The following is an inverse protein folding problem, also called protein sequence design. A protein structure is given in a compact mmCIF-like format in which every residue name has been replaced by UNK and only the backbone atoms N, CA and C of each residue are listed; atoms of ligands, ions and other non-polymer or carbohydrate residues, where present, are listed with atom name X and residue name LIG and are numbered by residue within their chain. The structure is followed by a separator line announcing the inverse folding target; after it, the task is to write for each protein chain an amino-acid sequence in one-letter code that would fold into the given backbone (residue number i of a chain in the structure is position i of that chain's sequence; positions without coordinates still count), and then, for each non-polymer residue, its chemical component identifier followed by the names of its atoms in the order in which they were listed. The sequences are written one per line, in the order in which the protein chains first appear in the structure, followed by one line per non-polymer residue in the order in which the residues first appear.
data_IF_238144286853
#
_entry.id   IF_238144286853
#
_cell.length_a   1.000
_cell.length_b   1.000
_cell.length_c   1.000
_cell.angle_alpha   90.00
_cell.angle_beta   90.00
_cell.angle_gamma   90.00
#
_symmetry.space_group_name_H-M   'P 1'
#
loop_
_entity.id
_entity.type
_entity.pdbx_description
1 polymer ?
#
# COMPACT_ATOMS: atom_id res chain seq x y z
N UNK A 1 32.95 -5.88 1.71
CA UNK A 1 33.27 -6.94 1.17
C UNK A 1 32.87 -7.69 2.06
N UNK A 2 32.22 -9.64 2.10
CA UNK A 2 31.69 -9.89 3.28
C UNK A 2 33.08 -10.51 4.35
N UNK A 3 32.39 -9.82 5.92
CA UNK A 3 33.58 -10.28 6.78
C UNK A 3 33.48 -12.23 7.10
N UNK A 4 34.36 -13.20 6.69
CA UNK A 4 34.20 -14.35 6.59
C UNK A 4 34.66 -14.95 7.91
N UNK A 5 34.89 -14.25 8.98
CA UNK A 5 35.10 -14.95 10.09
C UNK A 5 33.30 -14.44 10.78
N UNK A 6 33.51 -13.19 10.56
CA UNK A 6 31.58 -13.01 11.24
C UNK A 6 30.63 -13.93 10.54
N UNK A 7 30.79 -14.44 9.36
CA UNK A 7 29.85 -15.24 8.84
C UNK A 7 30.13 -16.25 9.38
N UNK A 8 31.20 -17.15 9.21
CA UNK A 8 31.50 -18.59 10.43
C UNK A 8 31.55 -18.10 11.65
N UNK A 9 31.41 -17.52 12.53
CA UNK A 9 30.16 -17.19 13.50
C UNK A 9 28.76 -17.33 13.91
N UNK A 10 28.43 -16.51 13.01
CA UNK A 10 26.88 -16.88 12.59
C UNK A 10 26.50 -18.12 12.65
N UNK A 11 26.87 -19.11 11.11
CA UNK A 11 26.17 -20.65 10.96
C UNK A 11 27.05 -21.58 12.11
N UNK A 12 28.06 -21.03 13.16
CA UNK A 12 28.05 -21.80 14.02
C UNK A 12 27.20 -21.79 15.17
N UNK A 13 26.69 -20.25 15.18
CA UNK A 13 25.50 -19.96 16.54
C UNK A 13 24.08 -20.69 15.68
N UNK A 14 23.65 -20.27 14.86
CA UNK A 14 22.65 -20.62 14.12
C UNK A 14 22.36 -22.67 14.19
N UNK A 15 23.71 -23.12 13.45
CA UNK A 15 24.01 -24.19 14.11
C UNK A 15 23.46 -25.27 15.34
N UNK A 16 23.78 -24.47 15.99
CA UNK A 16 23.54 -24.53 17.54
C UNK A 16 22.72 -24.64 17.95
N UNK A 17 21.99 -23.34 17.55
CA UNK A 17 20.47 -23.23 18.05
C UNK A 17 19.78 -24.27 17.48
N UNK A 18 19.79 -24.98 16.38
CA UNK A 18 19.21 -25.56 15.83
C UNK A 18 19.32 -27.34 16.56
N UNK A 19 20.69 -27.49 17.51
CA UNK A 19 21.15 -28.63 18.40
C UNK A 19 22.46 -29.66 17.34
N UNK A 20 22.33 -28.73 15.98
CA UNK A 20 23.48 -29.74 15.17
C UNK A 20 24.84 -30.14 15.50
N UNK A 21 25.14 -31.17 15.13
CA UNK A 21 26.55 -30.94 15.29
C UNK A 21 27.02 -30.41 13.72
N UNK A 22 28.62 -30.20 13.46
CA UNK A 22 29.01 -30.21 12.18
C UNK A 22 28.96 -31.10 10.66
N UNK A 23 28.94 -32.50 11.47
CA UNK A 23 29.11 -33.09 10.48
C UNK A 23 27.22 -33.60 10.18
N UNK A 24 26.63 -33.30 11.17
CA UNK A 24 24.80 -33.33 11.28
C UNK A 24 24.63 -31.91 9.87
N UNK A 25 25.00 -30.64 10.23
CA UNK A 25 25.16 -29.62 8.93
C UNK A 25 25.44 -30.05 7.72
N UNK A 26 26.39 -31.01 7.64
CA UNK A 26 27.53 -30.85 6.19
C UNK A 26 26.39 -32.38 5.61
N UNK A 27 25.82 -33.27 6.48
CA UNK A 27 24.93 -34.28 5.90
C UNK A 27 23.38 -33.59 5.51
N UNK A 28 23.02 -32.76 6.09
CA UNK A 28 22.46 -31.91 5.34
C UNK A 28 21.99 -31.22 4.67
N UNK A 29 23.51 -30.63 4.26
CA UNK A 29 23.58 -29.66 2.92
C UNK A 29 24.33 -30.96 1.30
N UNK A 30 24.67 -32.26 2.28
CA UNK A 30 24.96 -32.80 0.88
C UNK A 30 26.47 -32.77 0.78
N UNK A 31 27.47 -32.21 1.80
CA UNK A 31 28.66 -31.87 1.85
C UNK A 31 30.04 -32.52 2.92
N UNK A 32 31.23 -32.60 3.29
CA UNK A 32 31.76 -32.61 3.44
C UNK A 32 32.05 -31.92 5.15
N UNK A 33 32.02 -32.52 6.26
CA UNK A 33 32.30 -32.23 7.58
C UNK A 33 33.17 -31.03 7.54
N UNK A 34 34.30 -31.20 6.85
CA UNK A 34 35.71 -30.09 6.29
C UNK A 34 35.19 -28.89 5.63
N UNK A 35 34.00 -28.50 4.92
CA UNK A 35 33.62 -27.73 4.44
C UNK A 35 32.91 -26.81 5.61
N UNK A 36 32.09 -27.14 6.35
CA UNK A 36 31.31 -26.35 7.26
C UNK A 36 32.53 -26.12 8.29
N UNK A 37 32.96 -26.75 8.85
CA UNK A 37 34.52 -26.27 9.65
C UNK A 37 35.18 -25.24 8.94
N UNK A 38 35.70 -25.16 7.80
CA UNK A 38 36.02 -24.13 6.82
C UNK A 38 35.03 -22.92 7.12
N UNK A 39 33.90 -22.77 7.16
CA UNK A 39 33.03 -21.68 7.32
C UNK A 39 33.07 -21.22 8.43
N UNK A 40 32.77 -22.35 9.36
CA UNK A 40 33.02 -21.86 10.44
C UNK A 40 34.25 -21.00 11.25
N UNK A 41 35.41 -21.67 11.12
CA UNK A 41 36.71 -21.05 11.12
C UNK A 41 37.07 -19.47 10.26
N UNK A 42 36.05 -19.15 9.11
CA UNK A 42 35.99 -17.81 8.77
C UNK A 42 37.25 -17.95 7.54
N UNK A 43 38.00 -19.12 7.14
CA UNK A 43 38.59 -19.82 6.27
C UNK A 43 38.08 -19.84 4.64
N UNK A 44 36.77 -20.23 4.38
CA UNK A 44 36.19 -19.79 3.13
C UNK A 44 34.40 -19.73 3.43
N UNK A 45 33.87 -19.20 2.04
CA UNK A 45 32.72 -19.13 2.12
C UNK A 45 31.88 -19.98 0.95
N UNK A 46 30.43 -20.88 1.79
CA UNK A 46 29.78 -21.51 0.50
C UNK A 46 29.44 -20.43 -0.62
N UNK A 47 29.03 -21.75 -1.79
CA UNK A 47 28.83 -21.43 -2.87
C UNK A 47 27.53 -20.63 -3.12
N UNK A 48 26.87 -20.21 -3.82
CA UNK A 48 25.63 -19.08 -3.71
C UNK A 48 24.54 -20.30 -3.37
N UNK A 49 24.64 -21.36 -3.89
CA UNK A 49 23.51 -22.38 -4.34
C UNK A 49 23.32 -22.90 -2.10
N UNK A 50 24.52 -23.36 -2.02
CA UNK A 50 24.55 -23.44 -0.70
C UNK A 50 24.57 -22.59 0.34
N UNK A 51 24.86 -21.15 0.11
CA UNK A 51 23.91 -19.88 0.92
C UNK A 51 22.48 -19.85 0.77
N UNK A 52 21.34 -20.56 -0.71
CA UNK A 52 20.41 -20.44 -0.79
C UNK A 52 19.82 -21.66 0.38
N UNK A 53 20.45 -22.69 0.52
CA UNK A 53 19.90 -23.98 1.14
C UNK A 53 20.31 -23.80 2.41
N UNK A 54 21.41 -22.92 2.98
CA UNK A 54 21.31 -22.51 4.16
C UNK A 54 20.39 -21.49 4.72
N UNK A 55 19.86 -20.66 3.74
CA UNK A 55 18.80 -19.42 4.35
C UNK A 55 17.52 -20.18 4.47
N UNK A 56 16.82 -21.30 4.16
CA UNK A 56 15.77 -22.27 4.48
C UNK A 56 16.07 -22.90 5.62
N UNK A 57 17.28 -23.51 5.70
CA UNK A 57 17.20 -24.45 6.73
C UNK A 57 17.66 -23.63 7.86
N UNK A 58 18.28 -22.27 8.23
CA UNK A 58 18.12 -21.44 9.59
C UNK A 58 16.92 -20.81 9.10
N UNK A 59 15.68 -20.65 8.24
CA UNK A 59 14.84 -19.99 8.37
C UNK A 59 15.05 -18.40 8.31
N UNK A 60 16.27 -17.99 7.89
CA UNK A 60 16.50 -16.73 7.57
C UNK A 60 17.17 -16.09 6.30
N UNK A 61 17.33 -15.37 6.03
CA UNK A 61 17.59 -14.46 4.47
C UNK A 61 18.80 -14.96 4.38
N UNK A 62 19.50 -14.71 3.09
CA UNK A 62 20.74 -14.63 2.46
C UNK A 62 21.59 -13.45 3.47
N UNK A 63 21.05 -12.13 3.00
CA UNK A 63 21.59 -10.87 3.73
C UNK A 63 21.98 -11.42 5.22
N UNK A 64 20.96 -11.64 5.88
CA UNK A 64 21.51 -11.76 7.59
C UNK A 64 22.49 -13.03 7.57
N UNK A 65 22.39 -13.74 6.63
CA UNK A 65 23.70 -15.18 6.84
C UNK A 65 24.94 -13.92 6.55
N UNK A 66 24.94 -13.33 5.72
CA UNK A 66 26.43 -12.74 4.95
C UNK A 66 26.63 -11.38 5.46
N UNK A 67 25.32 -10.50 6.28
CA UNK A 67 26.06 -9.01 6.62
C UNK A 67 25.68 -8.83 8.02
N UNK A 68 26.37 -8.47 8.78
CA UNK A 68 26.10 -7.68 10.22
C UNK A 68 24.53 -6.73 9.89
N UNK A 69 23.44 -6.85 10.88
CA UNK A 69 21.90 -6.49 11.08
C UNK A 69 22.87 -4.95 11.36
N UNK A 70 24.01 -4.75 12.45
CA UNK A 70 24.79 -3.98 12.90
C UNK A 70 25.49 -2.91 11.57
N UNK A 71 25.98 -3.15 10.88
CA UNK A 71 26.55 -2.45 9.81
C UNK A 71 25.71 -1.72 9.02
N UNK A 72 24.14 -2.12 8.82
CA UNK A 72 23.29 -1.62 8.55
C UNK A 72 22.78 -0.42 9.65
N UNK A 73 23.27 -0.28 10.55
CA UNK A 73 23.15 0.47 12.00
C UNK A 73 23.30 1.85 11.25
N UNK A 74 24.42 2.12 10.85
CA UNK A 74 25.46 3.35 10.06
C UNK A 74 23.98 4.42 9.08
N UNK A 75 23.24 3.00 8.26
CA UNK A 75 21.68 3.69 7.47
C UNK A 75 20.57 3.85 8.44
N UNK A 76 20.91 3.17 9.65
CA UNK A 76 20.06 3.84 10.80
C UNK A 76 19.91 5.05 11.80
N UNK A 77 20.62 5.90 11.24
CA UNK A 77 21.13 6.74 12.03
C UNK A 77 19.81 8.27 11.48
N UNK A 78 18.75 7.56 11.92
CA UNK A 78 17.66 8.55 12.09
C UNK A 78 16.04 7.51 11.28
N UNK A 79 15.81 6.40 11.48
CA UNK A 79 14.49 5.88 11.73
C UNK A 79 13.07 6.75 12.26
N UNK A 80 14.00 7.75 12.93
CA UNK A 80 13.02 8.93 13.55
C UNK A 80 13.12 10.32 13.24
N UNK A 81 12.36 10.81 12.89
CA UNK A 81 12.41 12.46 12.83
C UNK A 81 13.16 12.76 13.63
N UNK A 82 14.13 13.80 13.92
CA UNK A 82 15.01 14.47 14.63
C UNK A 82 13.95 15.76 15.96
N UNK A 83 13.57 14.98 16.59
CA UNK A 83 12.89 15.92 18.02
C UNK A 83 13.35 16.99 18.00
N UNK A 84 12.31 18.23 18.36
CA UNK A 84 12.53 19.97 18.45
C UNK A 84 13.62 19.41 19.97
N UNK A 85 14.99 20.53 20.14
CA UNK A 85 15.04 20.62 21.58
C UNK A 85 14.16 20.83 22.46
N UNK A 86 12.87 21.61 22.11
CA UNK A 86 12.34 20.86 23.59
C UNK A 86 11.65 19.96 23.93
N UNK A 87 11.49 19.39 23.00
CA UNK A 87 10.88 18.15 23.37
C UNK A 87 11.93 16.83 23.71
N UNK A 88 12.80 16.99 23.46
CA UNK A 88 14.20 16.60 24.41
C UNK A 88 14.67 16.98 25.95
N UNK A 89 14.06 18.09 25.89
CA UNK A 89 14.67 18.88 27.19
C UNK A 89 13.56 17.71 28.10
N UNK A 90 11.97 17.96 27.65
CA UNK A 90 11.36 17.46 28.42
C UNK A 90 11.38 16.05 29.32
N UNK A 91 11.29 15.41 28.21
CA UNK A 91 11.35 13.95 28.72
C UNK A 91 12.72 13.21 28.87
N UNK A 92 12.67 12.83 30.19
CA UNK A 92 13.95 12.04 30.98
C UNK A 92 14.81 11.03 30.77
N UNK A 93 13.89 9.72 30.24
CA UNK A 93 13.80 8.51 30.26
C UNK A 93 14.27 8.21 28.63
N UNK A 94 15.01 7.66 28.57
CA UNK A 94 15.04 6.73 27.21
C UNK A 94 13.91 6.03 26.46
N UNK A 95 13.42 5.41 27.48
CA UNK A 95 11.61 4.68 27.00
C UNK A 95 10.81 5.98 26.63
N UNK A 96 10.58 6.69 27.05
CA UNK A 96 9.18 7.65 26.61
C UNK A 96 10.41 8.77 25.29
N UNK A 97 11.25 9.04 25.30
CA UNK A 97 12.07 9.66 24.07
C UNK A 97 11.87 8.18 23.12
N UNK A 98 12.13 7.35 23.40
CA UNK A 98 11.66 5.82 22.23
C UNK A 98 10.20 6.25 21.69
N UNK A 99 9.18 6.25 22.38
CA UNK A 99 8.24 5.80 22.24
C UNK A 99 7.57 7.66 21.42
N UNK A 100 7.67 8.46 21.92
CA UNK A 100 7.90 9.49 20.87
C UNK A 100 7.91 9.92 19.68
N UNK A 101 9.45 9.41 19.78
CA UNK A 101 10.30 9.13 18.22
C UNK A 101 9.11 8.35 17.34
N UNK A 102 8.81 6.75 17.91
CA UNK A 102 8.03 6.34 16.89
C UNK A 102 6.52 6.86 16.62
N UNK A 103 6.25 7.42 17.62
CA UNK A 103 4.75 8.40 17.18
C UNK A 103 4.66 9.77 16.82
N UNK A 104 6.23 10.30 16.28
CA UNK A 104 6.16 11.44 15.99
C UNK A 104 5.70 11.87 14.64
N UNK A 105 5.81 10.74 13.49
CA UNK A 105 5.84 11.15 11.87
C UNK A 105 4.06 11.17 12.35
N UNK A 106 3.35 11.23 12.89
CA UNK A 106 2.34 11.53 13.46
C UNK A 106 1.00 12.29 13.95
N UNK A 107 1.89 13.40 14.21
CA UNK A 107 1.82 14.46 15.15
C UNK A 107 2.23 15.70 14.92
N UNK A 108 1.72 16.93 14.87
CA UNK A 108 2.61 18.29 15.03
C UNK A 108 3.63 18.33 16.36
N UNK A 109 4.77 19.34 16.03
CA UNK A 109 5.43 19.71 17.38
C UNK A 109 4.32 20.41 18.72
N UNK A 110 3.43 20.63 18.14
CA UNK A 110 2.08 21.31 19.01
C UNK A 110 1.88 19.65 20.03
N UNK A 111 1.19 18.88 18.98
CA UNK A 111 0.74 17.64 19.70
C UNK A 111 2.03 17.01 20.49
N UNK A 112 2.70 16.43 19.85
CA UNK A 112 4.21 16.19 20.35
C UNK A 112 4.34 16.59 21.82
N UNK A 113 4.22 18.14 21.77
CA UNK A 113 4.40 18.38 23.33
C UNK A 113 3.58 18.52 24.09
N UNK A 114 2.41 18.42 24.05
CA UNK A 114 0.73 18.49 25.01
C UNK A 114 1.03 16.74 25.22
N UNK A 115 1.26 15.61 24.01
CA UNK A 115 1.55 14.21 24.93
C UNK A 115 3.02 13.90 25.81
N UNK A 116 3.81 14.85 25.05
CA UNK A 116 5.27 14.67 25.92
C UNK A 116 4.86 14.96 27.69
N UNK A 117 4.35 16.30 27.85
CA UNK A 117 3.51 16.76 29.47
C UNK A 117 2.70 15.75 29.77
N UNK A 118 2.24 14.89 29.28
CA UNK A 118 1.08 13.58 30.22
C UNK A 118 1.84 12.83 30.15
N UNK A 119 2.83 12.24 29.61
CA UNK A 119 3.77 11.45 29.69
C UNK A 119 4.89 12.36 30.89
N UNK A 120 5.07 13.28 30.78
CA UNK A 120 6.34 13.67 32.04
C UNK A 120 5.64 13.81 33.47
N UNK A 121 4.31 14.18 33.19
CA UNK A 121 3.27 14.05 34.51
C UNK A 121 2.85 13.05 34.96
N UNK A 122 2.80 11.80 34.27
CA UNK A 122 2.59 10.42 34.59
C UNK A 122 1.40 10.24 34.41
N UNK A 123 0.36 11.26 33.63
CA UNK A 123 -1.15 11.26 33.38
C UNK A 123 -1.15 10.30 32.10
N UNK A 124 -0.24 9.75 31.32
CA UNK A 124 -0.25 8.83 30.14
C UNK A 124 0.59 7.35 30.67
N UNK A 125 -0.14 6.06 30.90
CA UNK A 125 0.07 4.92 30.51
C UNK A 125 -0.43 4.00 29.91
N UNK A 126 0.58 3.51 28.84
CA UNK A 126 0.22 2.88 27.44
C UNK A 126 1.09 1.55 27.49
N UNK A 127 0.10 0.81 27.11
CA UNK A 127 0.08 -1.05 27.81
C UNK A 127 -0.37 -1.47 26.44
N UNK A 128 0.18 -2.38 26.05
CA UNK A 128 -0.26 -3.56 24.76
C UNK A 128 -1.27 -4.49 25.57
N UNK A 129 -2.11 -5.04 25.31
CA UNK A 129 -3.08 -6.07 26.11
C UNK A 129 -2.95 -7.14 24.92
N UNK A 130 -2.68 -8.25 25.68
CA UNK A 130 -2.52 -9.73 24.72
C UNK A 130 -3.31 -10.67 25.64
N UNK A 131 -4.81 -11.02 24.73
CA UNK A 131 -5.96 -11.92 25.19
C UNK A 131 -5.19 -13.39 24.43
N UNK A 132 -5.46 -14.38 25.33
CA UNK A 132 -5.30 -15.39 24.72
C UNK A 132 -6.73 -16.39 25.30
N UNK A 133 -7.32 -17.01 24.52
CA UNK A 133 -8.41 -17.66 24.47
C UNK A 133 -8.27 -19.32 23.81
N UNK A 134 -8.01 -20.09 24.53
CA UNK A 134 -8.46 -21.62 24.42
C UNK A 134 -9.31 -21.95 23.37
N UNK A 135 -9.49 -22.68 21.90
CA UNK A 135 -10.78 -23.16 21.32
C UNK A 135 -11.69 -24.24 22.13
N UNK A 136 -10.58 -25.25 22.88
CA UNK A 136 -11.41 -26.30 23.38
C UNK A 136 -11.97 -25.73 25.02
N UNK A 137 -11.61 -24.59 25.72
CA UNK A 137 -11.65 -24.27 27.00
C UNK A 137 -12.29 -22.54 27.18
N UNK A 138 -13.17 -22.62 28.01
CA UNK A 138 -13.96 -21.34 28.36
C UNK A 138 -12.69 -20.40 28.88
N UNK A 139 -11.40 -20.92 28.90
CA UNK A 139 -11.11 -20.13 29.90
C UNK A 139 -10.18 -19.02 28.58
N UNK A 140 -9.98 -17.74 29.61
CA UNK A 140 -9.21 -16.63 28.35
C UNK A 140 -8.40 -16.67 29.47
N UNK A 141 -6.71 -15.79 29.35
CA UNK A 141 -5.48 -15.42 30.00
C UNK A 141 -5.75 -14.16 29.30
N UNK A 142 -5.45 -13.09 29.51
CA UNK A 142 -5.03 -11.35 29.50
C UNK A 142 -3.65 -11.33 30.24
N UNK A 143 -2.77 -10.53 29.25
CA UNK A 143 -1.80 -9.94 29.81
C UNK A 143 -1.25 -8.46 29.39
N UNK A 144 -1.07 -7.55 30.69
CA UNK A 144 -0.75 -6.75 29.96
C UNK A 144 0.67 -5.87 30.05
N UNK A 145 1.33 -5.64 28.99
CA UNK A 145 2.72 -5.24 28.39
C UNK A 145 2.95 -4.15 28.60
N UNK A 146 3.84 -2.90 29.19
CA UNK A 146 4.35 -1.95 29.02
C UNK A 146 4.45 -1.30 27.75
N UNK A 147 4.28 -0.50 27.06
CA UNK A 147 4.75 -0.15 25.47
C UNK A 147 6.38 0.04 25.13
N UNK A 148 6.95 0.33 26.79
CA UNK A 148 8.40 0.89 26.95
C UNK A 148 9.46 -0.15 26.80
N UNK A 149 8.30 -1.35 27.51
CA UNK A 149 9.03 -2.87 27.22
C UNK A 149 9.58 -3.48 25.66
N UNK A 150 8.75 -3.03 24.84
CA UNK A 150 8.56 -3.35 23.76
C UNK A 150 10.18 -2.99 22.84
N UNK A 151 10.75 -4.17 21.80
CA UNK A 151 11.68 -3.36 21.09
C UNK A 151 11.35 -2.24 20.03
N UNK A 152 12.20 -1.76 19.83
CA UNK A 152 11.97 -0.30 18.66
C UNK A 152 11.25 -1.06 17.69
N UNK A 153 11.94 -2.19 17.09
CA UNK A 153 11.38 -2.58 15.56
C UNK A 153 9.80 -3.06 15.91
N UNK A 154 9.25 -3.30 17.37
CA UNK A 154 7.85 -4.21 17.53
C UNK A 154 7.18 -2.37 17.64
N UNK A 155 7.88 -1.39 18.82
CA UNK A 155 7.07 -0.21 18.58
C UNK A 155 6.71 0.84 17.06
N UNK A 156 8.02 0.69 16.44
CA UNK A 156 7.80 1.07 14.86
C UNK A 156 7.08 0.45 14.20
N UNK A 157 6.39 -1.01 14.34
CA UNK A 157 5.41 -1.68 13.77
C UNK A 157 4.09 -1.28 14.27
N UNK A 158 4.08 -1.19 15.68
CA UNK A 158 2.81 -0.67 16.21
C UNK A 158 2.54 0.75 16.25
N UNK A 159 3.44 1.48 15.60
CA UNK A 159 3.23 3.11 15.92
C UNK A 159 2.07 3.95 15.48
N UNK A 160 1.46 2.98 14.82
CA UNK A 160 0.18 3.50 14.18
C UNK A 160 -0.82 3.45 15.17
N UNK A 161 -0.95 2.43 15.49
CA UNK A 161 -2.49 1.95 16.22
C UNK A 161 -1.72 2.93 17.97
N UNK A 162 -0.41 2.51 18.30
CA UNK A 162 -0.04 3.80 19.51
C UNK A 162 -0.61 5.15 19.37
N UNK A 163 -0.39 5.98 18.12
CA UNK A 163 -0.29 6.87 17.89
C UNK A 163 -2.14 7.52 17.65
N UNK A 164 -2.88 6.30 17.07
CA UNK A 164 -4.65 6.39 17.81
C UNK A 164 -4.84 6.06 18.84
N UNK A 165 -4.51 5.27 19.92
CA UNK A 165 -4.81 5.48 21.11
C UNK A 165 -4.30 6.07 21.95
N UNK A 166 -3.10 7.08 21.66
CA UNK A 166 -2.70 8.17 21.90
C UNK A 166 -3.91 9.71 21.77
N UNK A 167 -4.43 9.93 20.18
CA UNK A 167 -4.84 10.84 19.39
C UNK A 167 -5.99 11.03 20.51
N UNK A 168 -6.79 10.26 20.45
CA UNK A 168 -8.43 10.14 21.98
C UNK A 168 -8.03 10.85 23.23
N UNK A 169 -7.03 10.89 23.23
CA UNK A 169 -6.50 11.83 24.81
C UNK A 169 -6.19 12.76 25.02
N UNK A 170 -5.74 13.19 23.67
CA UNK A 170 -5.01 14.61 23.74
C UNK A 170 -5.83 15.49 22.66
N UNK A 171 -7.20 14.84 21.84
CA UNK A 171 -8.03 15.65 21.47
C UNK A 171 -7.93 16.15 20.28
N UNK A 172 -6.72 15.20 19.52
CA UNK A 172 -6.01 15.67 18.24
C UNK A 172 -6.81 15.43 16.90
N UNK A 173 -6.05 16.30 15.66
CA UNK A 173 -6.86 16.03 14.42
C UNK A 173 -6.50 14.50 14.00
N UNK A 174 -7.32 14.42 13.14
CA UNK A 174 -7.26 12.47 12.27
C UNK A 174 -5.64 12.62 11.91
N UNK A 175 -4.95 11.71 12.84
CA UNK A 175 -3.53 11.23 12.28
C UNK A 175 -3.23 11.19 11.03
N UNK A 176 -4.53 10.55 10.00
CA UNK A 176 -3.76 10.32 8.83
C UNK A 176 -3.43 11.56 8.11
N UNK A 177 -4.08 13.06 8.49
CA UNK A 177 -4.42 13.88 7.72
C UNK A 177 -2.50 14.95 7.65
N UNK A 178 -2.36 14.45 9.16
CA UNK A 178 -1.38 15.13 9.54
C UNK A 178 0.18 14.30 8.61
N UNK A 179 0.15 13.07 8.81
CA UNK A 179 0.68 12.59 7.86
C UNK A 179 1.41 12.70 6.53
N UNK A 180 -0.47 13.28 5.66
CA UNK A 180 -0.13 13.62 4.41
C UNK A 180 0.38 14.84 4.32
N UNK A 181 0.14 15.81 5.37
CA UNK A 181 -0.13 17.35 5.14
C UNK A 181 1.13 17.67 4.16
N UNK A 182 2.50 16.97 4.52
CA UNK A 182 3.34 17.43 4.00
C UNK A 182 3.30 17.30 2.76
N UNK A 183 2.53 16.36 2.12
CA UNK A 183 2.55 15.90 0.66
C UNK A 183 1.63 16.34 -0.21
N UNK A 184 0.88 17.23 0.25
CA UNK A 184 -0.69 18.16 -0.30
C UNK A 184 0.00 19.07 -0.63
N UNK A 185 -0.58 19.44 -2.14
CA UNK A 185 -0.29 20.67 -2.76
C UNK A 185 -1.57 21.30 -3.26
N UNK A 186 -2.01 22.30 -3.62
CA UNK A 186 -3.38 22.85 -3.70
C UNK A 186 -3.36 22.49 -5.34
N UNK A 187 -4.75 21.50 -6.01
CA UNK A 187 -4.38 21.56 -7.14
C UNK A 187 -4.97 22.79 -8.29
N UNK A 188 -5.22 23.87 -7.58
CA UNK A 188 -5.53 25.42 -8.19
C UNK A 188 -3.59 25.98 -8.88
N UNK A 189 -3.20 26.40 -7.94
CA UNK A 189 -1.76 27.30 -7.48
C UNK A 189 -0.84 26.05 -7.49
N UNK A 190 -0.55 25.06 -7.26
CA UNK A 190 0.23 24.26 -6.41
C UNK A 190 0.98 24.53 -5.61
N UNK A 191 1.14 25.45 -4.72
CA UNK A 191 1.56 25.83 -3.22
C UNK A 191 1.13 24.62 -2.49
N UNK A 192 1.68 24.74 -0.92
CA UNK A 192 1.49 23.75 -0.22
C UNK A 192 0.63 24.05 0.47
N UNK A 193 -0.18 22.93 0.74
CA UNK A 193 -1.81 23.20 1.91
C UNK A 193 -1.54 22.36 3.03
N UNK A 194 -1.77 23.60 3.96
CA UNK A 194 -1.31 23.37 5.43
C UNK A 194 -3.07 22.87 6.57
N UNK A 195 -2.92 22.29 7.41
CA UNK A 195 -3.72 21.63 8.06
C UNK A 195 -4.44 22.71 8.78
N UNK A 196 -5.68 22.61 9.07
CA UNK A 196 -6.01 23.69 9.93
C UNK A 196 -7.46 22.86 10.74
N UNK A 197 -7.63 23.06 11.64
CA UNK A 197 -8.49 22.60 12.92
C UNK A 197 -8.84 23.49 13.68
N UNK A 198 -10.30 24.37 13.75
CA UNK A 198 -10.93 25.11 14.05
C UNK A 198 -12.60 25.36 14.37
N UNK A 199 -12.90 24.92 15.56
CA UNK A 199 -14.40 24.77 15.96
C UNK A 199 -15.34 23.55 15.36
N UNK A 200 -14.24 22.53 15.76
CA UNK A 200 -14.80 21.52 14.88
C UNK A 200 -14.99 20.96 12.92
N UNK A 201 -13.94 22.31 12.33
CA UNK A 201 -14.45 22.40 10.71
C UNK A 201 -12.54 21.91 10.45
N UNK A 202 -12.45 20.87 10.01
CA UNK A 202 -10.97 20.49 9.84
C UNK A 202 -10.90 20.59 8.20
N UNK A 203 -9.67 21.28 7.56
CA UNK A 203 -9.77 22.04 6.11
C UNK A 203 -8.19 22.03 6.02
N UNK A 204 -8.14 21.88 4.90
CA UNK A 204 -6.65 22.51 4.19
C UNK A 204 -6.88 23.70 3.49
N UNK A 205 -5.51 25.02 3.84
CA UNK A 205 -5.26 25.76 3.26
C UNK A 205 -4.15 25.80 2.45
N UNK A 206 -3.94 27.07 1.34
CA UNK A 206 -2.55 27.47 0.67
C UNK A 206 -2.62 28.95 1.08
N UNK A 207 -1.31 29.52 0.42
CA UNK A 207 -1.12 30.90 1.40
C UNK A 207 -1.89 31.48 -0.11
N UNK A 208 -2.83 31.37 -1.03
CA UNK A 208 -3.64 31.92 -1.48
C UNK A 208 -5.24 31.54 -1.35
N UNK A 209 -5.22 31.43 -0.33
CA UNK A 209 -6.61 31.11 0.55
C UNK A 209 -7.96 30.56 -0.33
N UNK A 210 -7.06 29.13 -1.22
CA UNK A 210 -7.87 28.51 -1.52
C UNK A 210 -7.71 27.29 -0.26
N UNK A 211 -9.33 26.72 -0.42
CA UNK A 211 -9.94 25.87 1.44
C UNK A 211 -10.59 24.52 0.81
N UNK A 212 -9.81 23.52 1.22
CA UNK A 212 -10.46 22.23 1.03
C UNK A 212 -10.92 21.56 1.95
N UNK A 213 -11.94 21.33 2.30
CA UNK A 213 -13.00 20.83 3.87
C UNK A 213 -13.02 19.55 3.94
N UNK A 214 -12.79 18.75 5.09
CA UNK A 214 -13.07 17.18 5.46
C UNK A 214 -14.64 17.45 5.74
N UNK A 215 -15.35 16.27 4.88
CA UNK A 215 -16.54 16.30 4.77
C UNK A 215 -16.49 15.11 4.81
N UNK A 216 -17.87 14.08 6.03
CA UNK A 216 -17.66 13.10 6.02
C UNK A 216 -16.55 12.05 6.17
N UNK A 217 -15.29 12.93 6.68
CA UNK A 217 -14.02 11.77 6.63
C UNK A 217 -13.13 11.42 5.21
N UNK A 218 -13.63 12.28 4.08
CA UNK A 218 -13.18 12.48 2.88
C UNK A 218 -12.77 13.90 2.92
N UNK A 219 -11.45 14.18 2.31
CA UNK A 219 -10.97 15.33 2.05
C UNK A 219 -11.38 15.94 0.57
N UNK A 220 -12.12 16.98 0.80
CA UNK A 220 -12.65 17.37 -1.21
C UNK A 220 -12.18 18.09 -1.40
N UNK A 221 -11.96 17.93 -3.27
CA UNK A 221 -11.30 18.63 -3.54
C UNK A 221 -12.09 19.49 -4.50
N UNK A 222 -13.86 19.89 -4.08
CA UNK A 222 -14.22 20.37 -5.22
C UNK A 222 -14.31 19.50 -6.73
N UNK A 223 -14.86 17.83 -6.51
CA UNK A 223 -14.68 17.50 -7.55
C UNK A 223 -16.34 17.05 -8.12
N UNK A 224 -16.63 16.84 -9.22
CA UNK A 224 -17.61 16.34 -9.61
C UNK A 224 -17.41 15.25 -10.60
N UNK A 225 -18.33 14.48 -10.82
CA UNK A 225 -18.96 13.65 -11.29
C UNK A 225 -19.55 13.89 -13.09
N UNK A 226 -18.57 13.01 -13.77
CA UNK A 226 -18.80 13.84 -15.18
C UNK A 226 -20.54 13.46 -15.33
N UNK A 227 -21.25 14.79 -16.00
CA UNK A 227 -22.25 14.79 -16.10
C UNK A 227 -23.11 13.66 -16.75
N UNK A 228 -23.85 12.96 -16.63
CA UNK A 228 -24.39 11.95 -17.81
C UNK A 228 -23.46 10.35 -17.22
N UNK A 229 -22.50 10.14 -16.71
CA UNK A 229 -21.90 9.33 -15.99
C UNK A 229 -21.64 9.37 -14.54
N UNK A 230 -22.56 9.64 -13.58
CA UNK A 230 -22.83 9.35 -12.72
C UNK A 230 -23.06 8.10 -11.76
N UNK A 231 -22.15 7.39 -11.96
CA UNK A 231 -21.51 6.41 -11.81
C UNK A 231 -22.14 5.43 -10.57
N UNK A 232 -21.93 6.86 -9.27
CA UNK A 232 -21.96 6.42 -7.85
C UNK A 232 -23.65 6.72 -7.95
N UNK A 233 -24.45 7.07 -8.38
CA UNK A 233 -26.34 6.81 -8.50
C UNK A 233 -26.79 5.26 -8.69
N UNK A 234 -25.56 4.10 -9.39
CA UNK A 234 -25.95 2.90 -9.37
C UNK A 234 -26.12 2.21 -8.03
N UNK A 235 -25.26 3.03 -7.09
CA UNK A 235 -25.79 2.80 -5.82
C UNK A 235 -27.14 3.81 -4.96
N UNK A 236 -27.78 3.53 -4.98
CA UNK A 236 -29.07 4.35 -4.83
C UNK A 236 -28.80 4.45 -2.69
N UNK A 237 -28.31 4.17 -1.92
CA UNK A 237 -28.19 3.96 -0.80
C UNK A 237 -26.94 3.14 -0.32
N UNK A 238 -26.13 2.80 0.96
CA UNK A 238 -25.36 2.19 1.80
C UNK A 238 -25.84 0.56 1.11
N UNK A 239 -26.82 0.50 1.50
CA UNK A 239 -26.92 -1.22 1.80
C UNK A 239 -26.66 -1.73 0.07
N UNK A 240 -27.34 -0.79 -0.88
CA UNK A 240 -27.14 -1.30 -2.28
C UNK A 240 -25.19 -1.47 -2.55
N UNK A 241 -24.33 -0.67 -1.98
CA UNK A 241 -23.16 -0.52 -1.54
C UNK A 241 -22.44 -1.54 -0.98
N UNK A 242 -22.89 -2.10 -0.10
CA UNK A 242 -22.78 -2.90 0.89
C UNK A 242 -22.81 -4.33 -0.26
N UNK A 243 -23.87 -4.68 -0.88
CA UNK A 243 -24.04 -5.69 -1.81
C UNK A 243 -22.98 -6.09 -2.64
N UNK A 244 -22.46 -5.14 -2.93
CA UNK A 244 -21.75 -5.06 -4.04
C UNK A 244 -20.23 -5.49 -3.39
N UNK A 245 -19.70 -4.60 -2.52
CA UNK A 245 -19.24 -5.00 -2.11
C UNK A 245 -18.69 -5.91 -0.97
N UNK A 246 -19.55 -7.00 -0.62
CA UNK A 246 -20.09 -8.24 -0.08
C UNK A 246 -20.00 -9.41 -1.24
N UNK A 247 -20.38 -9.31 -1.99
CA UNK A 247 -20.81 -10.53 -2.86
C UNK A 247 -19.20 -10.76 -3.86
N UNK A 248 -18.66 -12.21 -3.56
CA UNK A 248 -17.20 -12.89 -4.47
C UNK A 248 -17.63 -12.48 -5.58
N UNK A 249 -16.57 -12.20 -6.46
CA UNK A 249 -16.41 -12.80 -7.77
C UNK A 249 -17.35 -12.63 -9.08
N UNK A 250 -17.45 -12.13 -10.08
CA UNK A 250 -17.65 -11.95 -11.45
C UNK A 250 -17.38 -13.34 -12.07
N UNK A 251 -18.35 -14.02 -12.71
CA UNK A 251 -17.98 -14.67 -13.21
C UNK A 251 -16.59 -15.22 -14.08
N UNK A 252 -16.10 -13.99 -14.22
CA UNK A 252 -14.68 -14.10 -14.88
C UNK A 252 -13.77 -14.65 -14.25
N UNK A 253 -13.87 -14.52 -13.08
CA UNK A 253 -12.74 -15.38 -12.32
C UNK A 253 -12.74 -16.51 -11.72
N UNK A 254 -14.24 -17.42 -12.27
CA UNK A 254 -13.77 -18.45 -12.52
C UNK A 254 -13.52 -19.60 -13.12
N UNK A 255 -12.73 -18.78 -13.88
CA UNK A 255 -11.75 -19.42 -14.98
C UNK A 255 -10.56 -19.99 -14.71
N UNK A 256 -10.35 -20.23 -12.84
CA UNK A 256 -9.06 -20.92 -12.57
C UNK A 256 -7.34 -20.86 -12.84
N UNK A 257 -7.32 -18.87 -12.81
CA UNK A 257 -6.21 -18.01 -13.00
C UNK A 257 -5.80 -18.09 -11.57
N UNK A 258 -4.78 -17.20 -11.83
CA UNK A 258 -4.76 -16.50 -9.94
C UNK A 258 -5.46 -14.96 -10.48
N UNK A 259 -6.06 -14.48 -9.42
CA UNK A 259 -6.65 -13.25 -9.37
C UNK A 259 -6.07 -12.35 -9.86
N UNK A 260 -6.04 -11.55 -10.47
CA UNK A 260 -5.24 -9.85 -10.79
C UNK A 260 -5.35 -9.54 -9.27
N UNK A 261 -5.85 -9.15 -8.69
CA UNK A 261 -5.94 -8.92 -7.02
C UNK A 261 -4.77 -9.12 -6.07
N UNK A 262 -4.46 -10.53 -6.59
CA UNK A 262 -3.24 -11.50 -5.65
C UNK A 262 -2.26 -11.41 -6.77
N UNK A 263 -2.12 -11.35 -8.16
CA UNK A 263 -0.72 -10.78 -8.71
C UNK A 263 -0.64 -9.59 -8.34
N UNK A 264 -0.89 -8.45 -8.13
CA UNK A 264 -1.03 -7.19 -7.66
C UNK A 264 -0.74 -6.80 -6.04
N UNK A 265 -1.32 -7.96 -5.47
CA UNK A 265 -0.78 -8.13 -3.78
C UNK A 265 0.62 -8.51 -3.51
N UNK A 266 1.18 -10.12 -4.29
CA UNK A 266 2.40 -10.17 -4.42
C UNK A 266 3.34 -9.10 -4.55
N UNK A 267 3.68 -8.04 -5.17
CA UNK A 267 4.33 -7.28 -6.05
C UNK A 267 4.30 -5.99 -4.33
N UNK A 268 3.06 -5.63 -3.90
CA UNK A 268 2.64 -4.87 -2.89
C UNK A 268 3.62 -5.16 -1.88
N UNK A 269 2.95 -6.68 -1.60
CA UNK A 269 4.05 -7.23 -0.23
C UNK A 269 5.57 -7.63 -0.55
N UNK A 270 6.02 -7.58 -1.27
CA UNK A 270 7.38 -7.70 -2.01
C UNK A 270 7.86 -6.24 -1.74
N UNK A 271 7.64 -5.76 -2.14
CA UNK A 271 7.97 -4.27 -1.86
C UNK A 271 8.23 -3.50 -1.02
N UNK A 272 6.76 -3.66 0.14
CA UNK A 272 6.23 -3.11 1.44
C UNK A 272 6.23 -1.16 1.39
N UNK A 273 5.29 -0.81 0.19
CA UNK A 273 5.50 0.22 0.56
C UNK A 273 4.67 1.18 1.50
N UNK A 274 5.33 2.65 1.93
CA UNK A 274 4.84 3.26 3.28
C UNK A 274 3.56 4.09 2.92
N UNK A 275 3.42 4.44 1.63
CA UNK A 275 2.43 5.23 0.73
C UNK A 275 1.87 4.72 -0.81
N UNK A 276 0.87 4.17 -0.53
CA UNK A 276 0.24 3.47 -1.98
C UNK A 276 -0.77 4.50 -1.76
N UNK A 277 -1.06 5.07 -3.11
CA UNK A 277 -2.34 5.65 -3.63
C UNK A 277 -3.04 5.30 -4.63
N UNK A 278 -4.43 4.56 -4.19
CA UNK A 278 -5.51 3.96 -5.07
C UNK A 278 -5.54 4.93 -6.40
N UNK A 279 -6.05 4.77 -7.41
CA UNK A 279 -6.12 5.70 -8.52
C UNK A 279 -7.23 5.20 -9.19
N UNK A 280 -8.70 6.50 -9.26
CA UNK A 280 -9.86 6.48 -9.00
C UNK A 280 -10.53 4.82 -8.52
N UNK A 281 -10.18 5.08 -7.24
CA UNK A 281 -10.43 3.48 -6.20
C UNK A 281 -11.71 3.21 -6.42
N UNK A 282 -12.84 3.25 -6.97
CA UNK A 282 -14.34 3.45 -7.18
C UNK A 282 -14.67 2.62 -5.58
N UNK A 283 -15.21 1.71 -5.59
CA UNK A 283 -15.97 0.97 -4.55
C UNK A 283 -14.28 0.37 -3.72
N UNK A 284 -13.22 0.38 -4.13
CA UNK A 284 -11.98 0.21 -3.36
C UNK A 284 -11.47 -1.28 -3.45
N UNK A 285 -12.43 -2.38 -4.17
CA UNK A 285 -12.19 -3.42 -4.49
C UNK A 285 -10.57 -4.16 -4.24
N UNK A 286 -10.01 -3.79 -5.14
CA UNK A 286 -8.54 -3.99 -5.52
C UNK A 286 -7.89 -3.54 -3.94
N UNK A 287 -7.77 -2.55 -3.90
CA UNK A 287 -7.29 -2.15 -2.31
C UNK A 287 -7.52 -2.57 -1.17
N UNK A 288 -9.15 -3.19 -0.77
CA UNK A 288 -9.32 -3.53 0.22
C UNK A 288 -8.68 -5.32 0.26
N UNK A 289 -8.29 -5.98 -0.89
CA UNK A 289 -7.81 -7.08 -0.75
C UNK A 289 -6.59 -7.29 -0.10
N UNK A 290 -5.87 -6.01 -0.27
CA UNK A 290 -4.54 -5.39 0.26
C UNK A 290 -4.57 -5.33 1.90
N UNK A 291 -5.22 -4.48 2.02
CA UNK A 291 -5.60 -3.55 3.56
C UNK A 291 -5.76 -4.85 4.44
N UNK A 292 -6.19 -5.75 3.97
CA UNK A 292 -6.73 -6.93 5.25
C UNK A 292 -4.89 -7.49 5.61
N UNK A 293 -4.27 -7.56 4.36
CA UNK A 293 -2.58 -8.41 4.67
C UNK A 293 -1.75 -7.73 5.05
N UNK A 294 -2.07 -6.49 4.53
CA UNK A 294 -0.20 -5.70 4.86
C UNK A 294 -0.05 -5.61 6.43
N UNK A 295 0.99 -5.82 6.90
CA UNK A 295 1.62 -6.27 8.34
C UNK A 295 2.68 -5.29 8.38
N UNK A 296 2.60 -4.20 7.70
CA UNK A 296 3.67 -3.28 7.61
C UNK A 296 3.02 -1.95 7.92
N UNK A 297 3.58 -0.42 8.83
CA UNK A 297 2.95 0.87 8.86
C UNK A 297 2.87 1.21 7.16
N UNK A 298 1.73 1.78 6.75
CA UNK A 298 1.46 1.88 5.88
C UNK A 298 0.28 3.05 5.39
N UNK A 299 0.54 3.70 5.08
CA UNK A 299 -0.45 4.74 4.42
C UNK A 299 -1.25 4.53 3.01
N UNK A 300 -2.65 4.15 2.88
CA UNK A 300 -3.04 3.86 1.55
C UNK A 300 -4.03 5.20 1.93
N UNK A 301 -3.59 5.75 0.42
CA UNK A 301 -5.47 7.27 -0.10
C UNK A 301 -5.53 6.33 -0.94
N UNK A 302 -6.99 6.36 -0.99
CA UNK A 302 -7.96 6.31 -1.87
C UNK A 302 -8.59 7.53 -2.37
N UNK A 303 -8.22 8.08 -4.01
CA UNK A 303 -8.95 8.90 -4.56
C UNK A 303 -9.91 8.07 -5.65
N UNK A 304 -10.56 9.24 -5.74
CA UNK A 304 -12.10 9.03 -6.80
C UNK A 304 -12.64 10.36 -6.97
N UNK A 305 -13.02 10.74 -8.11
CA UNK A 305 -14.18 11.64 -8.16
C UNK A 305 -15.11 11.94 -7.37
N UNK A 306 -15.87 10.88 -7.04
CA UNK A 306 -17.03 10.64 -5.68
C UNK A 306 -16.42 10.39 -4.93
N UNK A 307 -16.46 11.41 -4.50
CA UNK A 307 -16.91 11.93 -2.55
C UNK A 307 -17.65 11.06 -2.10
N UNK A 308 -19.11 10.68 -2.50
CA UNK A 308 -19.85 9.93 -1.80
C UNK A 308 -19.81 8.60 -1.56
N UNK A 309 -18.57 7.79 -3.14
CA UNK A 309 -18.35 6.44 -3.07
C UNK A 309 -17.05 6.22 -2.02
N UNK A 310 -16.35 7.49 -1.61
CA UNK A 310 -15.37 7.23 -1.16
C UNK A 310 -15.76 7.16 0.73
N UNK A 311 -17.01 8.31 1.03
CA UNK A 311 -17.58 8.11 2.56
C UNK A 311 -18.30 7.04 2.90
N UNK A 312 -18.45 6.03 1.85
CA UNK A 312 -18.89 4.91 1.72
C UNK A 312 -17.48 3.67 1.92
N UNK A 313 -16.86 4.27 1.10
CA UNK A 313 -15.18 3.29 1.42
C UNK A 313 -14.77 3.40 3.06
N UNK A 314 -15.05 4.38 2.86
CA UNK A 314 -14.39 5.16 4.57
C UNK A 314 -15.31 4.07 5.74
N UNK A 315 -17.06 4.30 5.64
CA UNK A 315 -17.64 3.54 6.55
C UNK A 315 -17.15 2.19 6.61
N UNK A 316 -17.34 1.62 5.75
CA UNK A 316 -17.21 0.05 4.83
C UNK A 316 -15.83 -0.44 5.53
N UNK A 317 -14.48 0.03 5.46
CA UNK A 317 -13.10 0.13 5.93
C UNK A 317 -12.91 -0.13 7.55
N UNK A 318 -13.87 1.09 8.16
CA UNK A 318 -13.75 1.57 9.38
C UNK A 318 -14.36 0.26 10.00
N UNK A 319 -15.44 -0.03 9.65
CA UNK A 319 -16.55 -1.28 10.49
C UNK A 319 -16.21 -2.62 9.84
N UNK A 320 -15.61 -2.88 8.84
CA UNK A 320 -15.17 -4.21 8.31
C UNK A 320 -13.35 -4.87 8.34
N UNK A 321 -12.89 -3.66 8.15
CA UNK A 321 -11.63 -4.10 7.70
C UNK A 321 -10.64 -2.92 7.94
N UNK A 322 -10.69 -3.05 9.66
CA UNK A 322 -9.62 -2.36 10.48
C UNK A 322 -8.70 -3.06 10.65
N UNK A 323 -7.38 -1.89 10.03
CA UNK A 323 -6.25 -2.91 10.22
C UNK A 323 -5.60 -1.64 10.84
N UNK A 324 -4.96 -2.20 12.27
CA UNK A 324 -4.11 -1.11 12.91
C UNK A 324 -2.29 -0.95 12.10
N UNK A 325 -2.10 -1.37 11.26
CA UNK A 325 -1.08 -1.25 10.30
C UNK A 325 -1.09 -0.53 9.15
N UNK A 326 -2.50 -0.14 8.63
CA UNK A 326 -2.75 0.63 7.88
C UNK A 326 -3.86 2.18 8.33
N UNK A 327 -3.43 3.31 8.67
CA UNK A 327 -3.88 4.65 8.07
C UNK A 327 -4.39 4.57 6.59
N UNK A 328 -5.81 4.68 6.57
CA UNK A 328 -6.32 5.08 5.40
C UNK A 328 -6.97 6.78 5.02
N UNK A 329 -6.74 6.84 3.98
CA UNK A 329 -7.69 8.54 3.58
C UNK A 329 -7.50 8.86 2.32
N UNK A 330 -8.85 9.41 2.13
CA UNK A 330 -9.61 9.41 1.31
C UNK A 330 -9.66 11.43 0.56
N UNK A 331 -9.13 11.19 -0.46
CA UNK A 331 -9.20 12.54 -1.21
C UNK A 331 -10.10 11.90 -2.59
N UNK A 332 -11.18 13.32 -2.09
CA UNK A 332 -12.08 12.97 -3.66
C UNK A 332 -11.42 13.86 -4.43
N UNK A 333 -10.60 13.80 -5.21
CA UNK A 333 -10.02 14.25 -6.32
C UNK A 333 -9.86 14.43 -8.02
N UNK A 334 -9.38 14.85 -9.01
CA UNK A 334 -9.33 14.39 -10.24
C UNK A 334 -7.87 13.41 -10.40
N UNK A 335 -8.11 12.51 -10.55
CA UNK A 335 -6.58 11.88 -10.96
C UNK A 335 -5.90 12.09 -12.31
N UNK A 336 -6.32 13.26 -12.91
CA UNK A 336 -5.19 13.69 -13.67
C UNK A 336 -4.72 15.09 -13.49
N UNK A 337 -4.73 15.50 -12.46
CA UNK A 337 -5.31 16.61 -11.49
C UNK A 337 -4.39 15.98 -9.98
N UNK A 338 -3.54 15.47 -9.68
CA UNK A 338 -3.88 15.02 -7.96
C UNK A 338 -3.03 16.21 -7.00
N UNK A 339 -3.66 16.38 -6.43
CA UNK A 339 -3.61 17.57 -5.28
C UNK A 339 -1.80 16.89 -4.44
N UNK A 340 -1.29 16.15 -4.98
CA UNK A 340 -0.24 15.72 -4.32
C UNK A 340 1.16 16.10 -5.06
N UNK A 341 2.04 16.72 -4.07
CA UNK A 341 3.95 17.10 -4.43
C UNK A 341 4.08 15.67 -5.54
N UNK A 342 5.12 16.52 -6.46
CA UNK A 342 6.00 15.37 -7.13
C UNK A 342 6.93 14.54 -6.31
N UNK A 343 6.89 13.04 -6.49
CA UNK A 343 8.02 12.45 -5.78
C UNK A 343 7.44 11.92 -4.13
N UNK A 344 6.63 12.19 -4.35
CA UNK A 344 5.74 11.81 -2.92
C UNK A 344 4.95 10.57 -2.16
N UNK A 345 4.77 9.62 -3.43
CA UNK A 345 4.46 8.08 -3.14
C UNK A 345 5.04 7.14 -3.67
N UNK A 346 5.09 6.05 -3.04
CA UNK A 346 5.85 4.61 -3.07
C UNK A 346 5.03 4.02 -4.09
N UNK A 347 3.91 3.58 -4.04
CA UNK A 347 3.16 2.55 -5.49
C UNK A 347 2.05 3.44 -5.25
N UNK A 348 1.54 3.14 -6.90
CA UNK A 348 0.33 3.48 -7.63
C UNK A 348 0.14 2.25 -7.31
N UNK A 349 -1.45 2.43 -7.01
CA UNK A 349 -2.28 0.95 -7.48
C UNK A 349 -3.48 1.58 -8.45
N UNK A 350 -4.51 0.53 -9.38
CA UNK A 350 -5.75 0.65 -9.36
C UNK A 350 -6.21 -0.89 -10.06
N UNK A 351 -7.22 -0.67 -9.78
CA UNK A 351 -8.37 -1.87 -10.27
C UNK A 351 -9.15 -1.48 -11.63
N UNK A 352 -8.68 -1.49 -12.56
CA UNK A 352 -9.56 -1.11 -13.92
C UNK A 352 -9.91 0.22 -13.85
N UNK A 353 -9.32 1.30 -12.94
CA UNK A 353 -9.16 2.93 -12.53
C UNK A 353 -8.54 3.53 -13.73
N UNK A 354 -7.61 3.34 -14.60
CA UNK A 354 -7.26 4.07 -15.15
C UNK A 354 -7.79 4.01 -16.73
N UNK A 355 -8.34 2.78 -16.98
CA UNK A 355 -9.36 2.66 -18.41
C UNK A 355 -10.72 3.20 -17.57
N UNK A 356 -11.35 3.53 -16.27
CA UNK A 356 -12.39 4.17 -15.92
C UNK A 356 -12.44 5.38 -16.15
N UNK A 357 -11.18 6.09 -16.23
CA UNK A 357 -11.12 7.47 -16.37
C UNK A 357 -10.75 8.35 -17.83
N UNK A 358 -11.47 7.01 -18.90
CA UNK A 358 -11.73 7.05 -20.72
C UNK A 358 -10.94 8.17 -21.24
N UNK A 359 -11.14 9.58 -21.60
CA UNK A 359 -10.16 10.51 -22.10
C UNK A 359 -9.26 11.37 -21.34
N UNK A 360 -9.71 10.90 -19.82
CA UNK A 360 -8.44 11.34 -19.08
C UNK A 360 -7.32 10.38 -18.62
N UNK A 361 -7.19 8.79 -19.03
CA UNK A 361 -6.49 7.47 -19.19
C UNK A 361 -5.31 8.56 -19.22
N UNK A 362 -4.51 8.68 -20.03
CA UNK A 362 -3.56 9.31 -20.22
C UNK A 362 -2.79 10.13 -19.34
N UNK A 363 -3.85 10.80 -19.31
CA UNK A 363 -3.31 12.65 -18.17
C UNK A 363 -2.86 12.02 -17.22
N UNK A 364 -4.02 10.85 -16.52
CA UNK A 364 -4.33 9.97 -15.48
C UNK A 364 -3.07 9.39 -15.10
N UNK A 365 -2.71 8.85 -16.22
CA UNK A 365 -1.46 8.07 -16.32
C UNK A 365 -0.23 8.41 -16.33
N UNK A 366 -0.10 9.84 -16.55
CA UNK A 366 1.16 10.94 -16.93
C UNK A 366 1.33 11.48 -15.02
N UNK A 367 -0.11 11.64 -14.79
CA UNK A 367 0.06 12.11 -13.42
C UNK A 367 0.49 11.72 -12.22
N UNK A 368 0.21 10.52 -12.43
CA UNK A 368 0.47 9.13 -11.51
C UNK A 368 2.13 8.97 -11.73
N UNK A 369 2.59 9.27 -12.69
CA UNK A 369 4.00 9.42 -12.83
C UNK A 369 4.56 10.17 -12.16
N UNK A 370 3.91 11.03 -12.21
CA UNK A 370 4.50 12.47 -11.42
C UNK A 370 4.74 12.16 -10.46
N UNK A 371 3.77 11.97 -9.72
CA UNK A 371 3.68 11.67 -7.88
C UNK A 371 4.44 10.53 -7.33
N UNK A 372 4.94 9.55 -8.37
CA UNK A 372 6.05 8.66 -7.61
C UNK A 372 6.94 8.64 -7.84
N UNK A 373 7.85 8.82 -6.24
CA UNK A 373 9.47 8.78 -6.14
C UNK A 373 10.18 8.00 -7.18
N UNK A 374 11.45 8.32 -6.90
CA UNK A 374 12.50 7.71 -7.75
C UNK A 374 12.48 6.11 -7.10
N UNK A 375 11.85 5.33 -8.32
CA UNK A 375 12.09 3.66 -8.26
C UNK A 375 10.74 2.91 -7.76
N UNK A 376 9.53 4.27 -7.70
CA UNK A 376 8.21 4.50 -6.93
C UNK A 376 7.56 3.12 -8.29
N UNK A 377 6.45 2.57 -8.17
CA UNK A 377 6.16 1.87 -9.20
C UNK A 377 4.68 2.14 -9.03
N UNK A 378 4.01 1.98 -9.86
CA UNK A 378 2.76 1.61 -10.44
C UNK A 378 2.05 -0.01 -10.84
N UNK A 379 1.37 -0.10 -10.45
CA UNK A 379 0.69 -1.93 -10.31
C UNK A 379 -0.80 -1.53 -10.64
N UNK A 380 -0.90 -2.03 -12.03
CA UNK A 380 -2.64 -1.68 -12.48
C UNK A 380 -3.11 -2.74 -13.52
N UNK A 381 -3.97 -3.03 -13.49
CA UNK A 381 -4.94 -4.02 -14.64
C UNK A 381 -4.81 -2.99 -15.78
N UNK A 382 -4.95 -3.31 -16.99
CA UNK A 382 -5.49 -3.17 -17.99
C UNK A 382 -6.19 -3.90 -19.35
N UNK A 383 -7.20 -3.99 -19.99
CA UNK A 383 -8.11 -4.56 -21.11
C UNK A 383 -7.14 -4.41 -21.96
N UNK A 384 -6.27 -4.86 -22.66
CA UNK A 384 -5.69 -4.62 -24.09
C UNK A 384 -5.74 -5.49 -24.74
N UNK A 385 -5.96 -5.30 -26.24
CA UNK A 385 -6.23 -6.35 -27.36
C UNK A 385 -4.63 -6.26 -27.76
N UNK A 386 -4.71 -8.05 -28.34
CA UNK A 386 -2.94 -8.25 -29.27
C UNK A 386 -3.17 -7.46 -30.40
N UNK A 387 -4.40 -8.23 -31.06
CA UNK A 387 -4.23 -7.36 -32.35
C UNK A 387 -5.38 -7.01 -33.10
N UNK A 388 -5.69 -5.69 -33.10
CA UNK A 388 -6.50 -4.89 -33.64
C UNK A 388 -7.25 -5.44 -34.81
N UNK A 389 -6.39 -6.11 -35.76
CA UNK A 389 -7.06 -6.16 -37.12
C UNK A 389 -7.72 -8.05 -37.37
N UNK A 390 -7.38 -8.31 -35.94
CA UNK A 390 -8.34 -10.24 -35.87
C UNK A 390 -9.82 -9.73 -36.08
N UNK A 391 -10.10 -11.16 -36.37
CA UNK A 391 -11.45 -10.88 -37.07
C UNK A 391 -12.23 -11.22 -35.43
N UNK A 392 -11.48 -11.75 -34.42
CA UNK A 392 -11.91 -12.32 -33.04
C UNK A 392 -11.99 -10.50 -32.29
N UNK A 393 -11.07 -9.44 -32.78
CA UNK A 393 -11.20 -8.48 -32.00
C UNK A 393 -12.11 -7.34 -32.73
N UNK A 394 -12.13 -7.52 -33.92
CA UNK A 394 -13.00 -6.94 -34.19
C UNK A 394 -14.80 -7.59 -33.74
N UNK A 395 -14.71 -8.30 -33.65
CA UNK A 395 -16.31 -8.44 -33.22
C UNK A 395 -16.49 -8.36 -31.74
N UNK A 396 -15.61 -8.72 -30.77
CA UNK A 396 -15.45 -7.46 -29.67
C UNK A 396 -16.01 -6.20 -29.62
N UNK A 397 -15.22 -5.61 -30.68
CA UNK A 397 -15.44 -3.93 -31.02
C UNK A 397 -17.19 -3.81 -31.62
N UNK A 398 -17.25 -4.61 -32.54
CA UNK A 398 -18.79 -4.74 -33.08
C UNK A 398 -20.00 -4.80 -31.53
N UNK A 399 -19.38 -5.65 -30.61
CA UNK A 399 -20.00 -5.63 -29.40
C UNK A 399 -20.64 -4.40 -28.05
N UNK A 400 -18.86 -3.97 -28.30
CA UNK A 400 -18.56 -2.84 -27.53
C UNK A 400 -19.00 -1.16 -27.88
N UNK A 401 -19.49 -1.44 -29.16
CA UNK A 401 -20.28 -0.31 -30.04
C UNK A 401 -21.47 -0.50 -30.07
N UNK A 402 -22.10 -1.57 -29.85
CA UNK A 402 -23.43 -1.94 -29.71
C UNK A 402 -24.18 -1.46 -28.05
N UNK A 403 -23.83 -0.99 -27.42
CA UNK A 403 -24.18 -0.72 -26.21
C UNK A 403 -24.91 0.41 -25.98
N UNK A 404 -25.82 0.83 -25.81
CA UNK A 404 -26.93 1.74 -26.14
C UNK A 404 -26.75 2.75 -25.10
N UNK A 405 -25.47 2.78 -24.27
CA UNK A 405 -24.91 3.71 -23.32
C UNK A 405 -23.72 4.58 -23.53
N UNK A 406 -22.97 4.15 -25.23
CA UNK A 406 -21.50 4.26 -25.48
C UNK A 406 -22.16 5.90 -25.46
N UNK A 407 -21.44 6.93 -24.71
CA UNK A 407 -21.35 8.34 -25.10
C UNK A 407 -20.85 9.29 -26.18
N UNK A 408 -19.55 7.58 -26.02
CA UNK A 408 -18.68 8.46 -27.00
C UNK A 408 -18.36 7.88 -28.49
N UNK A 409 -19.46 8.47 -28.83
CA UNK A 409 -19.45 8.68 -31.08
C UNK A 409 -18.17 8.35 -31.66
N UNK A 410 -17.03 9.05 -31.19
CA UNK A 410 -15.68 9.48 -31.72
C UNK A 410 -14.52 8.72 -31.79
N UNK A 411 -13.78 8.11 -30.53
CA UNK A 411 -13.29 6.99 -30.09
C UNK A 411 -12.83 5.90 -30.34
N UNK A 412 -12.53 5.21 -30.76
CA UNK A 412 -12.14 3.36 -30.80
C UNK A 412 -11.46 3.12 -29.79
N UNK A 413 -12.07 2.65 -28.45
CA UNK A 413 -11.79 3.17 -27.11
C UNK A 413 -10.53 1.46 -26.59
N UNK A 414 -10.72 0.80 -27.61
CA UNK A 414 -9.97 -0.90 -27.49
C UNK A 414 -8.71 -0.34 -27.60
N UNK A 415 -7.80 -0.07 -27.03
CA UNK A 415 -6.04 -0.60 -26.84
C UNK A 415 -5.53 -1.75 -26.98
N UNK A 416 -4.63 -1.52 -27.98
CA UNK A 416 -3.42 -2.40 -28.20
C UNK A 416 -2.40 -2.38 -27.24
N UNK A 417 -2.11 -4.27 -27.26
CA UNK A 417 -0.38 -3.93 -26.12
C UNK A 417 0.76 -3.18 -26.56
N UNK A 418 0.67 -3.12 -27.59
CA UNK A 418 1.94 -2.63 -28.51
C UNK A 418 2.09 -0.88 -28.16
N UNK A 419 0.59 -0.79 -28.28
CA UNK A 419 0.38 0.79 -28.33
C UNK A 419 0.14 1.27 -26.80
N UNK A 420 -0.18 0.29 -25.74
CA UNK A 420 -0.11 0.95 -24.66
C UNK A 420 1.36 0.55 -23.81
N UNK A 421 2.83 -0.47 -24.78
CA UNK A 421 3.76 -0.02 -24.16
C UNK A 421 4.51 1.16 -24.57
N UNK A 422 4.25 1.34 -25.85
CA UNK A 422 4.94 2.61 -26.13
C UNK A 422 4.05 3.80 -25.49
N UNK A 423 2.85 3.77 -24.51
CA UNK A 423 2.59 4.96 -23.84
C UNK A 423 3.05 5.10 -22.52
N UNK A 424 3.35 3.69 -22.05
CA UNK A 424 4.71 3.41 -20.73
C UNK A 424 5.69 4.32 -21.16
N UNK A 425 6.75 3.78 -21.83
CA UNK A 425 7.65 4.66 -22.39
C UNK A 425 7.71 6.07 -22.39
N UNK A 426 6.24 6.43 -23.53
CA UNK A 426 6.72 7.69 -23.62
C UNK A 426 6.38 8.60 -22.28
N UNK A 427 5.36 8.13 -21.32
CA UNK A 427 4.92 8.61 -20.02
C UNK A 427 6.23 8.38 -19.18
N UNK A 428 7.22 8.10 -19.30
CA UNK A 428 8.63 7.73 -17.95
C UNK A 428 8.61 6.61 -17.64
N UNK A 429 7.47 6.01 -18.12
CA UNK A 429 7.54 4.09 -17.34
C UNK A 429 8.71 3.39 -17.77
N UNK A 430 9.35 2.51 -17.15
CA UNK A 430 9.90 1.74 -17.71
C UNK A 430 8.62 0.53 -16.95
N UNK A 431 8.41 -0.77 -17.98
CA UNK A 431 7.78 -1.41 -18.11
C UNK A 431 8.80 -2.90 -17.13
N UNK A 432 8.36 -3.25 -15.95
CA UNK A 432 9.45 -4.15 -15.15
C UNK A 432 8.44 -5.63 -15.44
N UNK A 433 8.01 -5.42 -15.40
CA UNK A 433 6.71 -6.82 -15.18
C UNK A 433 5.21 -6.34 -16.57
N UNK A 434 5.10 -7.36 -17.00
CA UNK A 434 3.96 -7.60 -17.92
C UNK A 434 2.92 -8.83 -17.90
N UNK A 435 2.48 -9.11 -17.47
CA UNK A 435 1.45 -10.32 -16.82
C UNK A 435 0.19 -10.45 -17.22
N UNK A 436 0.17 -11.23 -18.61
CA UNK A 436 -1.19 -11.65 -19.14
C UNK A 436 -2.18 -12.53 -18.17
N UNK A 437 -3.28 -11.89 -17.52
CA UNK A 437 -3.99 -12.89 -16.48
C UNK A 437 -4.58 -13.71 -17.30
N UNK A 438 -5.38 -13.30 -18.06
CA UNK A 438 -6.39 -14.01 -19.42
C UNK A 438 -5.77 -13.08 -20.86
N UNK A 439 -5.16 -13.67 -21.69
CA UNK A 439 -5.63 -13.20 -23.14
C UNK A 439 -6.95 -13.14 -23.77
N UNK A 440 -6.39 -12.46 -25.40
CA UNK A 440 -8.18 -12.11 -25.82
C UNK A 440 -9.04 -13.33 -26.11
N UNK A 441 -10.11 -13.97 -25.32
CA UNK A 441 -10.80 -15.00 -25.66
C UNK A 441 -11.55 -15.12 -26.92
N UNK A 442 -12.18 -15.85 -27.35
CA UNK A 442 -13.01 -15.84 -28.24
C UNK A 442 -14.30 -15.12 -28.20
N UNK A 443 -14.68 -14.22 -28.89
CA UNK A 443 -16.24 -13.24 -28.90
C UNK A 443 -17.07 -14.42 -28.65
N UNK A 444 -17.78 -13.92 -28.02
CA UNK A 444 -19.74 -14.90 -28.09
C UNK A 444 -20.41 -14.36 -29.41
N UNK A 445 -20.45 -15.77 -30.47
CA UNK A 445 -21.50 -15.39 -31.26
C UNK A 445 -22.83 -15.17 -31.01
N UNK A 446 -22.55 -13.94 -30.39
CA UNK A 446 -24.10 -12.83 -30.15
C UNK A 446 -23.99 -11.74 -30.54
N UNK A 447 -24.98 -10.69 -30.65
CA UNK A 447 -24.87 -9.55 -31.51
C UNK A 447 -24.93 -8.30 -29.67
N UNK A 448 -25.54 -9.30 -28.53
CA UNK A 448 -25.83 -8.60 -27.44
C UNK A 448 -24.63 -9.57 -26.33
N UNK A 449 -23.79 -8.80 -25.85
CA UNK A 449 -22.96 -8.84 -24.78
C UNK A 449 -23.92 -8.99 -22.85
N UNK A 450 -24.24 -10.07 -22.38
CA UNK A 450 -24.96 -9.75 -20.87
C UNK A 450 -24.16 -8.79 -19.98
N UNK A 451 -22.77 -8.36 -20.14
CA UNK A 451 -22.11 -7.80 -19.09
C UNK A 451 -21.92 -6.68 -19.66
N UNK A 452 -22.67 -5.64 -20.25
CA UNK A 452 -21.98 -4.71 -20.80
C UNK A 452 -20.91 -3.85 -20.55
N UNK A 453 -20.75 -3.26 -19.33
CA UNK A 453 -19.89 -2.34 -18.45
C UNK A 453 -18.79 -2.96 -17.90
N UNK A 454 -18.53 -4.45 -18.63
CA UNK A 454 -17.66 -5.24 -17.98
C UNK A 454 -16.88 -6.20 -19.64
N UNK A 455 -17.69 -5.63 -20.52
CA UNK A 455 -17.08 -6.53 -21.94
C UNK A 455 -15.69 -5.94 -22.04
N UNK A 456 -14.81 -4.85 -22.15
CA UNK A 456 -13.62 -4.85 -22.03
C UNK A 456 -12.75 -5.87 -21.33
N UNK A 457 -13.22 -6.09 -19.56
CA UNK A 457 -12.38 -6.72 -18.58
C UNK A 457 -13.15 -8.25 -18.75
N UNK A 458 -13.92 -8.70 -20.02
CA UNK A 458 -14.33 -9.87 -20.26
C UNK A 458 -13.31 -10.28 -21.24
N UNK A 459 -12.73 -9.41 -21.98
CA UNK A 459 -12.18 -10.03 -23.03
C UNK A 459 -10.88 -9.87 -22.81
N UNK A 460 -9.62 -9.53 -22.26
CA UNK A 460 -8.70 -9.56 -21.80
C UNK A 460 -8.10 -8.85 -20.43
N UNK A 461 -7.36 -9.59 -19.70
CA UNK A 461 -6.93 -8.27 -18.81
C UNK A 461 -5.12 -9.03 -18.69
N UNK A 462 -4.34 -7.96 -18.59
CA UNK A 462 -3.16 -7.92 -18.02
C UNK A 462 -2.48 -7.05 -16.79
N UNK A 463 -1.87 -7.21 -16.31
CA UNK A 463 -1.44 -6.58 -14.79
C UNK A 463 0.11 -5.79 -15.27
N UNK A 464 -0.08 -4.69 -15.43
CA UNK A 464 1.33 -4.24 -15.40
C UNK A 464 2.02 -4.13 -14.00
N UNK A 465 3.23 -3.89 -13.74
CA UNK A 465 4.44 -3.28 -13.11
C UNK A 465 5.40 -2.35 -13.78
N UNK A 466 4.84 -1.08 -13.78
CA UNK A 466 5.53 -0.10 -13.95
C UNK A 466 6.17 0.70 -13.36
N UNK A 467 7.72 0.68 -13.42
CA UNK A 467 8.67 2.09 -12.49
C UNK A 467 9.13 3.24 -12.84
N UNK A 468 9.28 4.02 -12.08
CA UNK A 468 9.74 5.64 -12.26
C UNK A 468 11.00 5.65 -12.63
#
# INVERSE_FOLDING_TARGET
MVDKKQFGNRINSLRKKLGLSQAQLAEKLNLSTQAVSKWECGLALPDIDILVELSWLFETSINTLLCNDEENSNFSSTTYPKLSESLNNLLNSKEDLKLISSIAPYFSDNELLRISNHISENDLDIKVNINAKSKSKDTSNQINIPITTLSEKTMSELSSAIAESVSNIVGTADIGLNKISEILICPKCKHRLTLHNIENKTYFECDNKHQYFLEDGVLYFNTREIPGEQWSLTYRNYNHYLKEATYPILPVYNRGEIYDEELKWREIKKRKPRIILDIASGTGTGIKYALERIDWNCTVILTDLSHRILAWNRKFITENLYNPFVNVIYLASDCSNLPIKDKAVDCITSNGGFESMQIKTLLGFKESHRILKEKGYAIYDMSLVEDLNSSNTKKWIELYNGIEDNYDEEDNKMIDLNIWRKICEDSGYTNEEEIKVYGEIPAPNTNIFPWENMILRWMCCYVFVSVK
#
